data_IF_360068091654
#
_entry.id   IF_360068091654
#
_cell.length_a   1.000
_cell.length_b   1.000
_cell.length_c   1.000
_cell.angle_alpha   90.00
_cell.angle_beta   90.00
_cell.angle_gamma   90.00
#
_symmetry.space_group_name_H-M   'P 1'
#
loop_
_entity.id
_entity.type
_entity.pdbx_description
1 polymer ?
#
# COMPACT_ATOMS: atom_id res chain seq x y z
N UNK A 1 11.94 13.53 21.55
CA UNK A 1 12.36 13.57 19.83
C UNK A 1 11.63 13.03 18.89
N UNK A 2 11.03 13.04 17.76
CA UNK A 2 10.67 12.58 16.55
C UNK A 2 11.34 12.19 15.68
N UNK A 3 11.41 11.06 15.55
CA UNK A 3 12.01 10.62 14.43
C UNK A 3 11.40 9.24 13.35
N UNK A 4 11.52 9.63 11.88
CA UNK A 4 10.90 8.89 11.12
C UNK A 4 12.01 7.45 11.20
N UNK A 5 11.36 6.24 10.66
CA UNK A 5 11.60 4.93 10.13
C UNK A 5 11.19 4.77 9.08
N UNK A 6 12.19 4.62 7.91
CA UNK A 6 11.92 4.33 6.63
C UNK A 6 12.48 2.79 6.28
N UNK A 7 11.24 1.69 5.64
CA UNK A 7 11.08 0.37 6.42
C UNK A 7 10.78 -0.39 4.73
N UNK A 8 10.89 -1.41 4.62
CA UNK A 8 10.40 -2.13 3.53
C UNK A 8 9.68 -3.52 4.15
N UNK A 9 8.94 -4.09 3.57
CA UNK A 9 8.38 -5.60 4.26
C UNK A 9 7.61 -6.30 3.29
N UNK A 10 8.26 -7.71 3.33
CA UNK A 10 6.89 -8.95 2.58
C UNK A 10 6.33 -9.20 3.37
N UNK A 11 4.46 -8.64 2.98
CA UNK A 11 3.92 -8.83 3.65
C UNK A 11 3.33 -10.21 4.03
N UNK A 12 3.43 -11.30 3.36
CA UNK A 12 2.60 -12.56 3.40
C UNK A 12 2.68 -13.24 4.40
N UNK A 13 3.64 -13.09 5.15
CA UNK A 13 3.37 -13.39 6.69
C UNK A 13 2.79 -12.52 8.43
N UNK A 14 2.43 -11.51 7.28
CA UNK A 14 1.46 -10.68 8.36
C UNK A 14 -0.03 -10.38 8.26
N UNK A 15 -0.99 -10.08 8.98
CA UNK A 15 -1.56 -9.56 9.26
C UNK A 15 -2.25 -8.12 8.74
N UNK A 16 -1.08 -7.66 8.06
CA UNK A 16 -1.33 -6.10 7.61
C UNK A 16 -0.48 -5.25 8.55
N UNK A 17 -0.29 -4.49 8.19
CA UNK A 17 0.50 -2.98 8.77
C UNK A 17 0.15 -3.09 10.51
N UNK A 18 -1.60 -2.65 10.65
CA UNK A 18 -1.85 -2.35 11.93
C UNK A 18 -1.67 -3.19 13.01
N UNK A 19 -1.25 -3.39 14.43
CA UNK A 19 -1.61 -4.13 15.30
C UNK A 19 -3.16 -4.83 15.53
N UNK A 20 -3.08 -5.96 15.81
CA UNK A 20 -4.10 -6.15 16.49
C UNK A 20 -4.24 -7.90 17.46
N UNK A 21 -5.13 -7.71 18.40
CA UNK A 21 -4.55 -8.36 19.35
C UNK A 21 -4.43 -10.23 19.10
N UNK A 22 -4.87 -10.69 18.17
CA UNK A 22 -4.85 -11.83 17.98
C UNK A 22 -4.55 -12.48 16.20
N UNK A 23 -3.42 -11.77 15.32
CA UNK A 23 -2.51 -11.44 14.95
C UNK A 23 -1.34 -10.76 14.51
N UNK A 24 -0.46 -11.98 13.87
CA UNK A 24 0.99 -10.89 14.17
C UNK A 24 0.88 -9.79 12.82
N UNK A 25 1.77 -8.66 13.41
CA UNK A 25 1.21 -7.14 12.62
C UNK A 25 2.87 -7.17 12.51
N UNK A 26 3.21 -6.20 10.95
CA UNK A 26 4.05 -5.56 10.96
C UNK A 26 4.49 -4.37 12.38
N UNK A 27 3.47 -4.06 12.38
CA UNK A 27 3.85 -2.86 13.60
C UNK A 27 3.98 -3.39 15.00
N UNK A 28 3.52 -4.36 15.42
CA UNK A 28 3.58 -4.90 16.46
C UNK A 28 5.37 -5.49 16.31
N UNK A 29 5.79 -6.12 15.86
CA UNK A 29 6.68 -6.63 15.42
C UNK A 29 8.00 -5.41 15.50
N UNK A 30 7.82 -4.65 14.51
CA UNK A 30 8.73 -3.36 14.92
C UNK A 30 8.09 -2.38 16.33
N UNK A 31 7.54 -2.95 17.21
CA UNK A 31 7.50 -1.93 18.27
C UNK A 31 7.91 -3.08 19.54
N UNK A 32 7.58 -4.26 19.38
CA UNK A 32 8.50 -4.74 19.99
C UNK A 32 9.96 -5.23 19.73
N UNK A 33 10.57 -4.77 19.09
CA UNK A 33 12.20 -4.61 18.54
C UNK A 33 12.81 -3.38 18.77
N UNK A 34 11.92 -2.68 18.69
CA UNK A 34 12.27 -1.01 19.12
C UNK A 34 12.32 -0.73 20.63
N UNK A 35 11.18 -1.29 21.21
CA UNK A 35 11.12 -0.99 22.94
C UNK A 35 11.93 -2.17 23.31
N UNK A 36 12.39 -3.14 22.80
CA UNK A 36 14.18 -4.25 23.24
C UNK A 36 14.77 -3.21 23.04
N UNK A 37 15.11 -2.63 22.32
CA UNK A 37 16.47 -2.08 21.47
C UNK A 37 17.01 -1.00 22.42
N UNK A 38 15.91 -0.28 22.23
CA UNK A 38 15.98 1.21 23.20
C UNK A 38 15.46 1.11 24.72
N UNK A 39 15.05 -0.07 25.54
CA UNK A 39 15.15 -0.60 27.05
C UNK A 39 13.65 0.16 27.13
N UNK A 40 12.89 0.76 26.79
CA UNK A 40 11.68 1.86 26.90
C UNK A 40 10.30 1.62 26.22
N UNK A 41 9.52 1.23 26.60
CA UNK A 41 8.08 1.00 25.43
C UNK A 41 8.32 2.17 24.25
N UNK A 42 7.69 1.35 23.39
CA UNK A 42 7.94 2.28 21.96
C UNK A 42 6.49 1.75 21.13
N UNK A 43 6.11 2.95 21.08
CA UNK A 43 5.15 2.49 19.94
C UNK A 43 5.08 3.63 18.64
N UNK A 44 5.22 2.83 17.17
CA UNK A 44 5.45 3.18 16.23
C UNK A 44 3.53 3.77 15.86
N UNK A 45 3.87 4.52 15.04
CA UNK A 45 2.90 4.94 13.71
C UNK A 45 3.46 4.98 12.53
N UNK A 46 2.63 4.56 11.76
CA UNK A 46 2.66 4.30 10.23
C UNK A 46 2.08 5.37 9.41
N UNK A 47 2.70 5.39 8.40
CA UNK A 47 2.26 6.27 7.60
C UNK A 47 0.58 6.25 6.73
N UNK A 48 0.46 4.70 6.46
CA UNK A 48 -0.85 3.97 6.19
C UNK A 48 -0.98 2.79 7.21
N UNK A 49 -2.18 2.19 6.91
CA UNK A 49 -2.57 0.98 6.72
C UNK A 49 -2.38 0.01 5.58
N UNK A 50 -2.00 -0.82 5.42
CA UNK A 50 -2.00 -2.12 4.15
C UNK A 50 -2.58 -3.18 4.87
N UNK A 51 -3.42 -3.94 4.09
CA UNK A 51 -4.29 -5.00 4.60
C UNK A 51 -3.36 -6.29 4.20
N UNK A 52 -3.92 -7.18 5.46
CA UNK A 52 -3.26 -8.85 4.97
C UNK A 52 -2.58 -9.26 4.08
N UNK A 53 -1.30 -10.24 3.62
CA UNK A 53 -0.73 -9.77 2.90
C UNK A 53 0.08 -8.90 1.32
N UNK A 54 -0.26 -7.78 1.94
CA UNK A 54 -0.18 -7.07 1.12
C UNK A 54 1.17 -6.69 1.89
N UNK A 55 2.51 -6.25 0.59
CA UNK A 55 4.16 -5.35 0.58
C UNK A 55 3.91 -3.98 0.78
N UNK A 56 5.14 -3.70 1.58
CA UNK A 56 5.61 -2.50 1.16
C UNK A 56 7.43 -2.43 0.60
N UNK A 57 7.17 -1.69 -0.38
CA UNK A 57 8.78 -1.69 -0.79
C UNK A 57 9.39 -0.25 -0.19
N UNK A 58 8.44 0.52 0.03
CA UNK A 58 8.96 1.85 0.80
C UNK A 58 7.60 1.91 1.88
N UNK A 59 7.57 2.08 3.36
CA UNK A 59 6.66 2.59 3.75
C UNK A 59 7.19 3.68 5.13
N UNK A 60 6.80 4.70 6.05
CA UNK A 60 7.75 5.67 6.99
C UNK A 60 6.46 5.06 8.17
N UNK A 61 7.21 4.76 9.12
CA UNK A 61 6.44 5.52 10.61
C UNK A 61 6.84 6.37 11.12
N UNK A 62 6.43 6.84 12.69
CA UNK A 62 7.09 7.28 13.66
C UNK A 62 7.08 7.14 14.42
N UNK A 63 8.05 7.35 15.46
CA UNK A 63 8.17 7.45 17.01
C UNK A 63 8.60 8.59 18.09
N UNK A 64 8.59 8.75 19.30
CA UNK A 64 9.09 9.80 20.07
C UNK A 64 9.68 8.67 20.85
N UNK A 65 11.25 9.44 21.03
CA UNK A 65 12.25 9.24 22.26
C UNK A 65 12.74 10.50 22.86
N UNK A 66 12.57 9.79 24.75
CA UNK A 66 13.32 11.00 24.77
C UNK A 66 14.70 11.19 25.04
N UNK A 67 15.31 10.22 24.61
CA UNK A 67 17.11 10.48 24.22
C UNK A 67 17.46 10.95 22.73
N UNK A 68 18.72 11.18 22.68
CA UNK A 68 18.99 11.56 21.61
C UNK A 68 19.70 10.12 20.92
N UNK A 69 18.92 9.44 19.98
CA UNK A 69 19.46 8.14 19.00
C UNK A 69 20.90 8.17 18.29
N UNK A 70 21.42 7.12 18.31
CA UNK A 70 22.58 7.07 17.27
C UNK A 70 21.88 5.97 16.50
N UNK A 71 21.27 7.03 15.08
CA UNK A 71 20.70 6.03 14.32
C UNK A 71 21.08 5.24 13.16
N UNK A 72 22.31 5.42 12.86
CA UNK A 72 22.80 4.70 12.15
C UNK A 72 23.52 3.02 12.86
N UNK A 73 23.59 3.15 14.15
CA UNK A 73 24.03 2.01 15.27
C UNK A 73 22.58 1.17 15.30
N UNK A 74 21.73 1.76 15.66
CA UNK A 74 19.99 1.25 15.96
C UNK A 74 19.58 0.44 14.41
N UNK A 75 19.20 1.82 13.01
CA UNK A 75 19.25 0.81 12.05
C UNK A 75 20.71 -0.82 11.91
N UNK A 76 21.36 -0.37 11.95
CA UNK A 76 22.35 -2.58 12.44
C UNK A 76 21.64 -3.51 13.09
N UNK A 77 21.28 -2.70 14.41
CA UNK A 77 20.91 -3.16 15.40
C UNK A 77 19.44 -4.17 14.81
N UNK A 78 18.57 -3.28 14.75
CA UNK A 78 17.16 -3.38 14.03
C UNK A 78 17.29 -4.45 12.97
N UNK A 79 17.92 -4.37 11.96
CA UNK A 79 18.02 -5.41 11.03
C UNK A 79 18.74 -6.37 11.25
N UNK A 80 19.70 -6.28 12.47
CA UNK A 80 19.92 -7.86 13.06
C UNK A 80 18.86 -8.60 13.50
N UNK A 81 18.11 -7.91 14.62
CA UNK A 81 17.34 -8.40 15.23
C UNK A 81 15.19 -8.84 14.66
N UNK A 82 15.47 -8.15 13.46
CA UNK A 82 13.91 -8.32 12.99
C UNK A 82 14.05 -9.69 12.14
N UNK A 83 13.33 -10.09 11.50
CA UNK A 83 12.65 -11.32 11.26
C UNK A 83 13.29 -10.26 8.98
N UNK A 84 14.25 -11.69 8.71
CA UNK A 84 14.15 -11.35 7.56
C UNK A 84 13.48 -10.65 6.12
N UNK A 85 11.84 -10.55 6.65
CA UNK A 85 10.76 -10.27 5.54
C UNK A 85 10.76 -8.41 5.81
N UNK A 86 11.40 -8.35 7.14
CA UNK A 86 11.20 -7.05 7.58
C UNK A 86 13.03 -5.90 7.48
N UNK A 87 13.06 -5.09 6.80
CA UNK A 87 14.24 -3.92 6.80
C UNK A 87 13.95 -2.99 6.76
N UNK A 88 15.01 -2.28 7.53
CA UNK A 88 14.67 -1.14 8.02
C UNK A 88 15.98 -0.34 6.94
N UNK A 89 15.80 0.96 6.25
CA UNK A 89 16.74 1.50 5.54
C UNK A 89 17.57 3.03 6.20
N UNK A 90 16.08 3.54 6.85
CA UNK A 90 16.84 4.73 7.78
C UNK A 90 16.21 4.92 8.81
N UNK A 91 16.71 5.56 9.65
CA UNK A 91 15.75 6.07 11.35
C UNK A 91 16.81 7.68 11.12
N UNK A 92 16.02 9.04 11.22
CA UNK A 92 16.10 10.50 11.11
C UNK A 92 15.10 10.91 12.06
N UNK A 93 15.89 12.51 12.89
CA UNK A 93 15.21 13.20 13.32
C UNK A 93 14.32 13.91 12.10
N UNK A 94 12.96 14.16 13.04
CA UNK A 94 11.90 14.92 12.37
C UNK A 94 11.46 16.44 13.38
N UNK A 95 10.68 17.45 12.81
CA UNK A 95 10.10 18.02 13.92
C UNK A 95 9.18 17.10 14.43
N UNK A 96 9.04 17.78 16.16
CA UNK A 96 8.28 17.17 16.72
C UNK A 96 6.84 16.91 16.32
N UNK A 97 5.97 17.85 15.39
CA UNK A 97 4.60 18.00 14.71
C UNK A 97 4.97 16.95 13.74
N UNK A 98 5.86 16.72 13.16
CA UNK A 98 5.82 15.57 12.07
C UNK A 98 5.02 14.48 12.59
N UNK A 99 4.28 14.35 11.23
CA UNK A 99 3.49 13.22 11.76
C UNK A 99 3.22 12.52 9.89
N UNK A 100 3.90 10.89 10.28
CA UNK A 100 4.17 10.21 9.13
C UNK A 100 3.11 9.54 8.69
N UNK A 101 1.62 9.79 8.73
CA UNK A 101 0.06 9.96 8.36
C UNK A 101 -0.39 10.72 7.66
N UNK A 102 -0.75 11.96 8.46
CA UNK A 102 -1.08 13.32 8.18
C UNK A 102 -0.68 13.90 7.11
N UNK A 103 1.48 13.92 6.78
CA UNK A 103 1.32 15.19 6.42
C UNK A 103 1.85 14.65 5.19
N UNK A 104 2.16 13.15 4.70
CA UNK A 104 2.38 12.22 3.46
C UNK A 104 1.04 13.09 2.95
N UNK A 105 2.02 13.96 1.64
CA UNK A 105 0.75 14.44 0.44
C UNK A 105 0.74 13.47 -0.48
N UNK A 106 1.60 12.47 -1.13
CA UNK A 106 0.98 11.52 -2.17
C UNK A 106 1.59 9.82 -1.73
N UNK A 107 0.78 8.82 -2.03
CA UNK A 107 1.16 7.55 -2.05
C UNK A 107 0.93 6.62 -3.56
N UNK A 108 2.38 5.84 -3.54
CA UNK A 108 2.29 4.99 -4.96
C UNK A 108 1.95 3.71 -4.52
N UNK A 109 1.19 2.92 -5.26
CA UNK A 109 1.16 1.59 -4.91
C UNK A 109 1.17 1.37 -6.36
N UNK A 110 1.85 -0.33 -6.24
CA UNK A 110 2.19 -0.88 -7.84
C UNK A 110 1.29 -2.10 -7.55
N UNK A 111 0.25 -3.03 -8.35
CA UNK A 111 0.01 -4.05 -8.63
C UNK A 111 0.37 -5.00 -9.68
N UNK A 112 1.22 -6.65 -9.46
CA UNK A 112 1.57 -6.95 -10.06
C UNK A 112 1.07 -8.45 -10.29
N UNK A 113 0.65 -8.36 -11.84
CA UNK A 113 0.48 -9.69 -12.18
C UNK A 113 1.41 -10.30 -13.34
N UNK A 114 1.40 -11.36 -12.62
CA UNK A 114 2.12 -12.33 -13.67
C UNK A 114 1.55 -13.65 -14.81
N UNK A 115 1.71 -13.38 -16.32
CA UNK A 115 0.77 -13.80 -17.02
C UNK A 115 1.25 -15.40 -17.36
N UNK A 116 2.18 -15.67 -17.19
CA UNK A 116 3.66 -17.12 -16.63
C UNK A 116 3.30 -17.61 -15.40
N UNK A 117 3.00 -18.94 -15.39
CA UNK A 117 3.01 -19.05 -13.96
C UNK A 117 5.05 -18.78 -13.59
N UNK A 118 5.38 -18.63 -12.49
CA UNK A 118 6.91 -18.68 -12.14
C UNK A 118 6.93 -19.00 -10.39
N UNK A 119 7.69 -19.84 -10.14
CA UNK A 119 7.12 -20.40 -8.55
C UNK A 119 8.07 -19.39 -7.80
N UNK A 120 8.97 -18.67 -8.63
CA UNK A 120 10.10 -17.45 -7.40
C UNK A 120 9.61 -16.39 -7.14
N UNK A 121 7.70 -15.86 -7.65
CA UNK A 121 7.17 -15.28 -7.47
C UNK A 121 5.51 -15.56 -6.99
N UNK A 122 5.87 -17.03 -6.42
CA UNK A 122 4.47 -17.35 -5.05
C UNK A 122 4.42 -16.05 -4.27
N UNK A 123 3.00 -16.06 -3.91
CA UNK A 123 3.13 -14.86 -3.26
C UNK A 123 3.38 -13.60 -3.24
N UNK A 124 4.18 -13.48 -4.39
CA UNK A 124 4.65 -12.12 -4.66
C UNK A 124 4.17 -11.20 -5.67
N UNK A 125 3.37 -11.34 -6.60
CA UNK A 125 2.50 -11.42 -7.84
C UNK A 125 1.26 -12.41 -7.44
N UNK A 126 0.33 -11.72 -8.57
CA UNK A 126 -0.83 -12.27 -9.04
C UNK A 126 -0.73 -13.39 -10.16
N UNK A 127 -0.42 -14.58 -10.11
CA UNK A 127 -0.75 -15.49 -11.47
C UNK A 127 -2.27 -15.14 -11.96
N UNK A 128 -2.37 -15.11 -13.48
CA UNK A 128 -3.04 -14.93 -14.04
C UNK A 128 -2.66 -14.78 -15.98
N UNK A 129 -3.64 -15.80 -16.35
CA UNK A 129 -3.33 -16.82 -16.93
C UNK A 129 -3.65 -16.25 -18.20
N UNK A 130 -4.83 -15.97 -17.80
CA UNK A 130 -5.82 -14.85 -19.28
C UNK A 130 -5.77 -13.87 -19.73
N UNK A 131 -5.58 -13.62 -21.52
CA UNK A 131 -5.14 -12.63 -22.15
C UNK A 131 -5.92 -11.30 -21.84
N UNK A 132 -5.52 -10.47 -21.30
CA UNK A 132 -5.63 -8.97 -20.90
C UNK A 132 -5.67 -7.87 -21.77
N UNK A 133 -6.80 -6.59 -22.36
CA UNK A 133 -6.12 -6.25 -23.22
C UNK A 133 -5.80 -5.02 -22.20
N UNK A 134 -5.04 -4.72 -22.32
CA UNK A 134 -3.90 -3.67 -21.81
C UNK A 134 -4.31 -2.48 -22.18
N UNK A 135 -4.44 -1.92 -23.08
CA UNK A 135 -4.28 -1.00 -24.13
C UNK A 135 -6.34 -0.12 -23.02
N UNK A 136 -7.34 -1.34 -23.69
CA UNK A 136 -8.78 -0.76 -23.60
C UNK A 136 -8.70 -0.43 -21.46
N UNK A 137 -7.61 -1.30 -20.52
CA UNK A 137 -7.71 -1.52 -19.53
C UNK A 137 -6.51 -0.22 -18.82
N UNK A 138 -5.74 1.34 -19.79
CA UNK A 138 -5.19 2.14 -19.35
C UNK A 138 -6.61 3.23 -20.07
N UNK A 139 -7.24 3.06 -21.12
CA UNK A 139 -8.33 3.82 -21.49
C UNK A 139 -9.26 4.30 -20.11
N UNK A 140 -9.90 2.87 -19.31
CA UNK A 140 -10.33 2.35 -18.21
C UNK A 140 -9.68 3.07 -17.06
N UNK A 141 -8.86 3.31 -16.85
CA UNK A 141 -8.11 3.81 -15.74
C UNK A 141 -7.62 5.05 -15.91
N UNK A 142 -7.45 6.22 -16.97
CA UNK A 142 -7.31 7.10 -17.27
C UNK A 142 -9.11 7.70 -16.51
N UNK A 143 -10.32 7.10 -16.43
CA UNK A 143 -11.33 7.89 -15.80
C UNK A 143 -11.63 7.74 -14.51
N UNK A 144 -10.23 7.11 -14.22
CA UNK A 144 -10.15 7.53 -12.41
C UNK A 144 -9.83 8.75 -12.24
N UNK A 145 -9.38 9.54 -13.15
CA UNK A 145 -8.64 11.35 -13.28
C UNK A 145 -9.55 11.88 -12.84
N UNK A 146 -10.88 11.79 -13.83
CA UNK A 146 -11.78 12.18 -13.90
C UNK A 146 -12.80 12.99 -12.45
N UNK A 147 -12.42 12.02 -11.45
CA UNK A 147 -13.68 11.33 -10.25
C UNK A 147 -12.65 11.74 -8.84
N UNK A 148 -13.44 11.73 -7.97
CA UNK A 148 -13.24 12.28 -6.73
C UNK A 148 -13.60 11.34 -5.65
N UNK A 149 -14.74 11.34 -6.09
CA UNK A 149 -15.60 9.95 -4.85
C UNK A 149 -15.58 8.68 -5.64
N UNK A 150 -14.62 7.73 -4.56
CA UNK A 150 -14.36 6.24 -4.64
C UNK A 150 -15.02 5.40 -3.80
N UNK A 151 -16.25 5.47 -2.87
CA UNK A 151 -16.86 4.88 -2.25
C UNK A 151 -17.31 3.35 -3.08
N UNK A 152 -17.91 2.88 -3.81
CA UNK A 152 -17.72 2.55 -4.80
C UNK A 152 -16.68 1.03 -5.35
N UNK A 153 -15.60 1.75 -4.48
CA UNK A 153 -14.29 0.58 -4.26
C UNK A 153 -13.73 0.74 -2.95
N UNK A 154 -14.53 1.32 -2.07
CA UNK A 154 -13.99 1.42 -0.59
C UNK A 154 -15.01 -0.22 0.05
N UNK A 155 -13.83 -0.23 0.89
CA UNK A 155 -14.54 -1.44 1.92
C UNK A 155 -15.87 -1.49 2.35
N UNK A 156 -17.20 -1.96 2.44
CA UNK A 156 -18.05 -1.56 3.31
C UNK A 156 -17.82 -1.64 4.53
N UNK A 157 -18.72 -1.15 5.51
CA UNK A 157 -18.82 -1.07 7.48
C UNK A 157 -17.19 -0.57 7.39
N UNK A 158 -16.53 0.77 7.20
CA UNK A 158 -15.36 1.70 7.07
C UNK A 158 -15.67 2.72 7.94
N UNK A 159 -15.08 2.97 9.00
CA UNK A 159 -15.39 4.52 10.14
C UNK A 159 -14.26 5.31 8.71
N UNK A 160 -14.99 6.19 7.63
CA UNK A 160 -14.31 7.09 7.21
C UNK A 160 -15.39 8.28 7.15
N UNK A 161 -14.18 8.87 6.86
CA UNK A 161 -15.26 10.59 7.23
C UNK A 161 -16.22 11.15 5.49
N UNK A 162 -15.18 10.44 4.63
CA UNK A 162 -15.47 11.12 3.16
C UNK A 162 -15.14 9.91 2.93
N UNK A 163 -15.07 9.42 1.48
CA UNK A 163 -15.07 9.02 0.34
C UNK A 163 -13.93 9.49 -0.78
N UNK A 164 -13.79 11.01 -0.54
CA UNK A 164 -12.83 11.57 -1.27
C UNK A 164 -11.57 11.29 -1.76
N UNK A 165 -11.08 11.32 -2.41
CA UNK A 165 -9.68 11.03 -3.10
C UNK A 165 -9.23 11.68 -4.44
N UNK A 166 -7.98 11.87 -4.41
CA UNK A 166 -7.18 12.56 -5.74
C UNK A 166 -6.44 11.36 -6.08
N UNK A 167 -6.47 11.10 -7.21
CA UNK A 167 -5.92 10.19 -7.64
C UNK A 167 -5.17 11.03 -9.11
N UNK A 168 -3.73 10.96 -8.91
CA UNK A 168 -2.77 11.52 -9.66
C UNK A 168 -2.12 10.97 -10.86
N UNK A 169 -2.17 9.75 -10.63
CA UNK A 169 -1.65 8.57 -11.92
C UNK A 169 -2.17 7.56 -11.62
N UNK A 170 -2.90 6.77 -12.57
CA UNK A 170 -3.08 5.25 -12.75
C UNK A 170 -2.80 4.93 -14.08
N UNK A 171 -1.91 3.69 -14.45
CA UNK A 171 -1.49 3.22 -15.65
C UNK A 171 -0.74 2.12 -15.38
N UNK A 172 -1.44 0.67 -16.48
CA UNK A 172 -0.55 -0.05 -17.02
C UNK A 172 0.12 0.08 -17.73
N UNK A 173 1.63 -1.54 -17.20
CA UNK A 173 2.49 -1.45 -18.00
C UNK A 173 3.18 -2.68 -18.80
N UNK A 174 3.20 -3.05 -19.56
CA UNK A 174 3.41 -4.57 -20.01
C UNK A 174 4.98 -4.70 -20.20
N UNK A 175 5.47 -5.18 -18.46
CA UNK A 175 7.00 -5.75 -18.78
C UNK A 175 7.48 -7.39 -18.95
N UNK A 176 7.46 -7.67 -20.55
CA UNK A 176 7.78 -9.39 -20.78
C UNK A 176 6.23 -10.00 -20.04
N UNK A 177 6.18 -11.12 -19.77
CA UNK A 177 5.71 -11.93 -18.78
C UNK A 177 4.97 -11.03 -17.51
N UNK A 178 5.16 -10.00 -17.53
CA UNK A 178 4.35 -9.13 -16.35
C UNK A 178 3.85 -7.51 -16.50
N UNK A 179 2.28 -7.62 -15.87
CA UNK A 179 1.30 -6.53 -16.01
C UNK A 179 1.75 -5.88 -14.22
N UNK A 180 2.08 -4.49 -14.70
CA UNK A 180 2.55 -3.96 -13.32
C UNK A 180 1.26 -2.34 -13.63
N UNK A 181 0.42 -2.51 -12.68
CA UNK A 181 -0.82 -1.27 -12.70
C UNK A 181 -0.02 -0.36 -11.50
N UNK A 182 0.28 0.82 -12.00
CA UNK A 182 0.83 1.76 -10.86
C UNK A 182 -0.06 3.12 -10.73
N UNK A 183 -0.51 3.14 -9.49
CA UNK A 183 -1.70 4.06 -9.06
C UNK A 183 -1.12 5.11 -8.19
N UNK A 184 -1.30 6.37 -8.14
CA UNK A 184 -0.84 7.02 -7.22
C UNK A 184 -2.17 8.36 -6.72
N UNK A 185 -2.16 8.51 -5.52
CA UNK A 185 -3.37 9.41 -5.11
C UNK A 185 -2.76 10.08 -3.90
N UNK A 186 -3.19 11.05 -3.15
CA UNK A 186 -3.10 12.02 -1.85
C UNK A 186 -3.85 11.02 -1.14
N UNK A 187 -4.68 9.93 -0.97
CA UNK A 187 -5.26 9.28 0.23
C UNK A 187 -5.68 7.67 -0.59
N UNK A 188 -5.63 6.45 -0.42
CA UNK A 188 -6.37 5.54 -0.21
C UNK A 188 -7.42 5.12 0.78
N UNK A 189 -9.13 4.91 0.45
CA UNK A 189 -9.47 4.26 0.86
C UNK A 189 -9.23 2.29 0.93
N UNK A 190 -9.99 1.85 2.14
CA UNK A 190 -9.39 0.08 2.79
C UNK A 190 -9.95 -0.57 1.63
N UNK A 191 -9.10 -1.51 0.84
CA UNK A 191 -9.08 -2.36 -0.25
C UNK A 191 -9.60 -1.38 -1.11
N UNK A 192 -9.27 -0.04 -1.84
CA UNK A 192 -9.21 0.74 -3.04
C UNK A 192 -8.80 0.28 -4.01
N UNK A 193 -7.53 0.57 -3.93
CA UNK A 193 -7.23 -0.52 -5.17
C UNK A 193 -6.82 -1.76 -5.63
N UNK A 194 -6.94 -2.58 -4.32
CA UNK A 194 -7.51 -3.93 -4.94
C UNK A 194 -8.84 -4.10 -5.78
N UNK A 195 -10.03 -3.36 -5.17
CA UNK A 195 -11.16 -3.56 -6.03
C UNK A 195 -10.86 -2.81 -7.64
N UNK A 196 -10.49 -1.30 -7.80
CA UNK A 196 -9.87 -0.75 -8.93
C UNK A 196 -9.66 -2.14 -9.78
N UNK A 197 -8.19 -2.75 -9.45
CA UNK A 197 -7.26 -3.68 -10.43
C UNK A 197 -8.49 -4.23 -10.67
N UNK A 198 -9.43 -5.39 -9.94
CA UNK A 198 -10.41 -6.23 -10.31
C UNK A 198 -11.28 -5.84 -11.02
N UNK A 199 -11.61 -4.23 -11.25
CA UNK A 199 -12.76 -4.11 -12.12
C UNK A 199 -11.89 -3.35 -13.70
N UNK A 200 -10.52 -2.79 -13.68
CA UNK A 200 -10.08 -3.13 -14.52
C UNK A 200 -9.76 -4.11 -15.27
N UNK A 201 -9.28 -5.16 -14.23
CA UNK A 201 -9.50 -6.88 -15.28
C UNK A 201 -10.60 -6.97 -15.91
N UNK A 202 -11.63 -6.82 -15.50
CA UNK A 202 -13.33 -7.32 -15.94
C UNK A 202 -13.72 -6.40 -17.30
N UNK A 203 -12.86 -4.79 -17.30
CA UNK A 203 -12.46 -4.34 -18.39
C UNK A 203 -11.70 -4.84 -19.71
N UNK A 204 -10.15 -5.43 -19.11
CA UNK A 204 -9.59 -5.94 -20.06
C UNK A 204 -9.77 -7.33 -20.52
N UNK A 205 -10.91 -8.09 -19.86
CA UNK A 205 -11.67 -9.28 -20.02
C UNK A 205 -12.94 -8.96 -21.18
N UNK A 206 -13.16 -7.44 -21.45
CA UNK A 206 -14.38 -7.34 -22.30
C UNK A 206 -15.49 -7.74 -21.50
N UNK A 207 -15.48 -7.80 -20.23
CA UNK A 207 -16.89 -8.43 -19.76
C UNK A 207 -17.56 -7.36 -19.39
N UNK A 208 -17.42 -5.82 -19.55
CA UNK A 208 -17.62 -4.95 -19.09
C UNK A 208 -17.66 -3.77 -19.98
N UNK A 209 -18.20 -2.51 -20.09
CA UNK A 209 -17.94 -1.42 -21.47
C UNK A 209 -16.66 -0.37 -20.44
N UNK A 210 -16.27 0.59 -21.09
CA UNK A 210 -15.97 2.03 -20.57
C UNK A 210 -17.09 2.51 -20.01
N UNK A 211 -18.01 2.77 -20.64
CA UNK A 211 -19.18 2.94 -19.99
C UNK A 211 -20.01 2.60 -18.76
N UNK A 212 -19.76 1.31 -18.56
CA UNK A 212 -19.70 0.38 -17.52
C UNK A 212 -19.04 0.61 -16.04
N UNK A 213 -18.28 0.95 -16.58
CA UNK A 213 -16.40 1.23 -15.77
C UNK A 213 -16.62 2.50 -15.24
N UNK A 214 -17.09 3.83 -16.01
CA UNK A 214 -17.37 5.04 -15.69
C UNK A 214 -18.80 4.73 -14.62
N UNK A 215 -19.72 3.91 -14.92
CA UNK A 215 -21.16 4.25 -14.47
C UNK A 215 -21.66 3.40 -12.98
N UNK A 216 -20.19 2.52 -12.93
CA UNK A 216 -19.87 1.95 -11.91
C UNK A 216 -19.05 3.04 -10.36
N UNK A 217 -18.51 3.87 -11.32
CA UNK A 217 -17.53 4.86 -10.45
C UNK A 217 -18.55 5.67 -9.73
N UNK A 218 -19.38 6.09 -10.71
CA UNK A 218 -20.91 7.06 -10.61
C UNK A 218 -21.91 6.56 -9.80
N UNK A 219 -22.17 5.59 -9.34
CA UNK A 219 -22.83 4.26 -8.48
C UNK A 219 -22.76 4.76 -6.96
N UNK A 220 -21.50 4.77 -6.71
CA UNK A 220 -21.43 4.52 -5.25
C UNK A 220 -21.33 3.44 -4.98
N UNK A 221 -21.82 2.40 -5.55
CA UNK A 221 -22.13 1.12 -4.65
C UNK A 221 -20.87 0.41 -5.03
N UNK A 222 -20.93 -0.36 -4.02
CA UNK A 222 -19.14 -1.35 -3.35
C UNK A 222 -20.02 -2.83 -4.33
N UNK A 223 -21.07 -2.99 -4.53
CA UNK A 223 -21.67 -4.38 -5.10
C UNK A 223 -21.35 -4.51 -6.92
N UNK A 224 -21.41 -3.40 -7.37
CA UNK A 224 -21.00 -2.99 -8.89
C UNK A 224 -19.89 -2.95 -8.94
N UNK A 225 -18.78 -2.63 -8.37
CA UNK A 225 -17.16 -2.54 -8.34
C UNK A 225 -17.00 -4.57 -8.55
N UNK A 226 -15.70 -4.75 -9.31
CA UNK A 226 -15.14 -5.77 -9.82
C UNK A 226 -14.78 -6.64 -8.15
N UNK A 227 -14.49 -7.64 -8.13
CA UNK A 227 -13.84 -8.46 -6.49
C UNK A 227 -12.69 -7.90 -6.42
N UNK A 228 -12.13 -8.23 -5.52
CA UNK A 228 -10.72 -7.48 -4.39
C UNK A 228 -9.69 -8.61 -5.04
N UNK A 229 -9.16 -8.26 -6.32
CA UNK A 229 -7.95 -9.26 -6.76
C UNK A 229 -6.75 -9.58 -5.33
N UNK A 230 -5.94 -10.69 -5.35
CA UNK A 230 -4.81 -11.05 -4.61
C UNK A 230 -4.33 -10.63 -4.00
N UNK A 231 -4.50 -10.38 -2.31
CA UNK A 231 -3.56 -9.33 -1.94
C UNK A 231 -1.94 -9.22 -1.99
N UNK A 232 -1.22 -10.45 -2.20
CA UNK A 232 -0.04 -10.57 -2.35
C UNK A 232 0.57 -9.78 -4.05
N UNK A 233 -0.43 -9.61 -4.96
CA UNK A 233 -0.06 -8.68 -5.69
C UNK A 233 0.35 -7.36 -5.27
N UNK A 234 -0.06 -6.51 -3.95
CA UNK A 234 -0.18 -5.51 -4.27
C UNK A 234 1.26 -4.70 -3.53
N UNK A 235 2.02 -3.74 -3.55
CA UNK A 235 2.83 -3.30 -2.95
C UNK A 235 2.49 -1.53 -3.03
N UNK A 236 2.57 -1.27 -1.60
CA UNK A 236 2.94 0.21 -1.24
C UNK A 236 4.36 1.16 -1.44
N UNK A 237 5.10 1.60 -2.79
CA UNK A 237 6.07 1.73 -3.82
C UNK A 237 6.86 2.91 -2.81
N UNK A 238 5.84 4.17 -2.76
CA UNK A 238 6.40 5.51 -2.67
C UNK A 238 5.54 6.11 -1.47
N UNK A 239 5.71 6.85 -0.48
CA UNK A 239 5.41 8.19 -0.25
C UNK A 239 5.93 9.08 0.14
N UNK A 240 5.00 10.45 -0.08
CA UNK A 240 6.07 11.48 -0.36
C UNK A 240 5.74 12.44 0.94
N UNK A 241 6.41 12.92 1.31
CA UNK A 241 6.37 14.37 1.80
C UNK A 241 7.16 15.64 1.42
N UNK A 242 6.40 16.95 1.64
CA UNK A 242 7.25 17.99 1.48
C UNK A 242 7.86 18.51 1.78
N UNK A 243 8.56 17.77 3.29
CA UNK A 243 9.91 18.11 4.09
C UNK A 243 10.59 17.03 3.79
N UNK A 244 10.59 16.00 3.13
CA UNK A 244 11.28 14.76 2.78
C UNK A 244 11.79 14.88 1.58
N UNK A 245 13.36 15.02 0.73
CA UNK A 245 13.56 15.52 -0.39
C UNK A 245 14.35 14.10 -0.91
#
# INVERSE_FOLDING_TARGET
MRYFIQLAYNGTAYHGWQYQPNASSVQETLNKALSVLLNTTINIMGAGRTDTGVHASQMYAHFDSEKKLETTSLVHKLNSYLPKDIAIFDIFPVSNEAHSRFDATKRTYEYHINTLKNPFLEGLSWYYHQDLDVALMNEAAKLLLNHTDFQCFSKVNTDVNTFDCTIFDAVWRKENNRLIFTISANRFLRNMVRSIVGTLVNVGLHKITLDDFENIIKSKNREKAGFSVPAHGLYLTEINYEYLK
#
